data_IF_090010038111
#
_entry.id   IF_090010038111
#
_cell.length_a   1.000
_cell.length_b   1.000
_cell.length_c   1.000
_cell.angle_alpha   90.00
_cell.angle_beta   90.00
_cell.angle_gamma   90.00
#
_symmetry.space_group_name_H-M   'P 1'
#
loop_
_entity.id
_entity.type
_entity.pdbx_description
1 polymer ?
#
# COMPACT_ATOMS: atom_id res chain seq x y z
N UNK A 1 -25.05 15.47 8.14
CA UNK A 1 -24.65 15.97 8.94
C UNK A 1 -24.11 14.72 10.25
N UNK A 2 -22.78 14.54 10.10
CA UNK A 2 -22.43 13.17 10.86
C UNK A 2 -22.53 13.29 12.66
N UNK A 3 -22.90 12.33 13.37
CA UNK A 3 -23.02 12.80 14.69
C UNK A 3 -22.35 12.75 15.43
N UNK A 4 -21.92 14.03 16.25
CA UNK A 4 -20.87 14.02 17.03
C UNK A 4 -20.21 13.25 17.76
N UNK A 5 -19.06 12.68 17.74
CA UNK A 5 -18.59 11.67 18.26
C UNK A 5 -18.23 12.03 19.89
N UNK A 6 -19.70 11.05 20.82
CA UNK A 6 -19.97 11.41 22.15
C UNK A 6 -18.28 10.51 22.94
N UNK A 7 -17.76 11.34 23.30
CA UNK A 7 -16.29 10.91 23.86
C UNK A 7 -16.99 10.43 24.89
N UNK A 8 -15.96 9.17 25.52
CA UNK A 8 -16.11 8.81 27.30
C UNK A 8 -15.53 9.99 27.95
N UNK A 9 -15.69 9.94 29.23
CA UNK A 9 -15.21 11.26 29.89
C UNK A 9 -13.93 10.30 30.41
N UNK A 10 -12.59 11.42 29.75
CA UNK A 10 -11.27 11.53 30.50
C UNK A 10 -10.50 10.43 29.36
N UNK A 11 -10.74 10.31 28.38
CA UNK A 11 -9.66 9.86 27.37
C UNK A 11 -9.10 10.90 25.97
N UNK A 12 -8.02 11.11 25.96
CA UNK A 12 -7.85 12.35 25.13
C UNK A 12 -8.50 11.80 23.96
N UNK A 13 -8.99 12.96 22.90
CA UNK A 13 -9.33 12.02 21.47
C UNK A 13 -9.00 12.91 20.59
N UNK A 14 -8.20 12.29 19.57
CA UNK A 14 -8.04 13.01 18.37
C UNK A 14 -8.68 12.92 17.14
N UNK A 15 -8.30 13.70 16.66
CA UNK A 15 -9.15 13.64 15.03
C UNK A 15 -7.94 14.06 14.08
N UNK A 16 -8.18 13.16 12.88
CA UNK A 16 -6.80 13.09 11.86
C UNK A 16 -7.18 13.31 10.83
N UNK A 17 -7.42 14.33 10.06
CA UNK A 17 -7.47 15.02 8.61
C UNK A 17 -6.75 14.17 8.11
N UNK A 18 -7.13 13.56 6.54
CA UNK A 18 -6.42 12.76 5.63
C UNK A 18 -5.61 11.11 6.21
N UNK A 19 -5.95 10.18 5.58
CA UNK A 19 -5.51 9.09 5.30
C UNK A 19 -4.34 8.43 4.64
N UNK A 20 -3.46 9.19 4.21
CA UNK A 20 -2.29 8.96 3.52
C UNK A 20 -1.29 8.65 4.51
N UNK A 21 0.03 8.39 4.22
CA UNK A 21 0.88 8.16 5.14
C UNK A 21 1.21 8.99 6.09
N UNK A 22 1.45 10.00 6.38
CA UNK A 22 1.63 11.37 7.06
C UNK A 22 0.11 10.47 8.00
N UNK A 23 -1.06 10.86 7.63
CA UNK A 23 -2.13 10.59 8.65
C UNK A 23 -2.23 9.52 9.27
N UNK A 24 -1.65 8.18 8.79
CA UNK A 24 -1.67 6.90 9.48
C UNK A 24 -0.46 7.06 10.46
N UNK A 25 0.47 7.52 10.06
CA UNK A 25 1.70 7.92 11.29
C UNK A 25 1.08 8.98 12.20
N UNK A 26 0.16 9.80 12.61
CA UNK A 26 -0.47 10.31 13.15
C UNK A 26 -1.19 9.58 14.09
N UNK A 27 -1.59 8.63 12.98
CA UNK A 27 -3.59 7.98 13.93
C UNK A 27 -2.58 6.84 14.87
N UNK A 28 -1.47 6.14 14.53
CA UNK A 28 -0.80 4.77 14.69
C UNK A 28 0.12 5.62 16.01
N UNK A 29 0.66 6.98 15.86
CA UNK A 29 1.21 7.71 17.15
C UNK A 29 0.42 8.07 18.42
N UNK A 30 -0.99 8.51 17.58
CA UNK A 30 -1.75 8.66 19.11
C UNK A 30 -2.64 7.55 19.71
N UNK A 31 -2.49 6.59 19.02
CA UNK A 31 -2.81 5.64 19.49
C UNK A 31 -2.04 4.67 20.68
N UNK A 32 -0.70 4.43 20.21
CA UNK A 32 0.16 4.28 20.83
C UNK A 32 0.18 4.83 22.03
N UNK A 33 -0.21 6.08 21.88
CA UNK A 33 -0.13 7.20 23.13
C UNK A 33 -1.30 7.06 24.25
N UNK A 34 -2.69 6.09 24.11
CA UNK A 34 -3.63 5.92 24.63
C UNK A 34 -4.77 6.90 24.03
N UNK A 35 -4.86 7.89 23.12
CA UNK A 35 -5.76 8.34 22.81
C UNK A 35 -7.02 7.66 22.26
N UNK A 36 -8.22 7.88 22.06
CA UNK A 36 -9.35 7.51 20.85
C UNK A 36 -8.72 8.33 19.71
N UNK A 37 -8.86 7.54 18.45
CA UNK A 37 -8.88 8.31 17.57
C UNK A 37 -9.50 8.12 16.21
N UNK A 38 -9.92 8.88 15.54
CA UNK A 38 -10.83 9.23 14.48
C UNK A 38 -10.21 9.93 13.36
N UNK A 39 -10.16 8.80 12.50
CA UNK A 39 -9.35 9.67 10.97
C UNK A 39 -10.58 10.18 10.27
N UNK A 40 -10.79 11.08 9.78
CA UNK A 40 -11.73 11.55 8.47
C UNK A 40 -10.88 11.54 7.16
N UNK A 41 -11.63 10.85 5.71
CA UNK A 41 -10.46 11.14 4.65
C UNK A 41 -11.51 11.31 3.02
N UNK A 42 -11.16 12.13 2.21
CA UNK A 42 -12.33 12.43 1.50
C UNK A 42 -12.37 11.00 0.06
N UNK A 43 -11.41 10.14 0.82
CA UNK A 43 -11.58 9.10 -0.22
C UNK A 43 -9.87 8.95 -0.66
N UNK A 44 -9.39 8.64 -2.01
CA UNK A 44 -8.52 8.36 -2.61
C UNK A 44 -7.42 10.26 -2.66
N UNK A 45 -6.65 9.73 -1.75
CA UNK A 45 -5.43 11.65 -1.75
C UNK A 45 -3.85 10.66 -2.49
N UNK A 46 -3.44 11.43 -2.03
CA UNK A 46 -1.66 11.49 -2.73
C UNK A 46 -0.94 10.53 -1.89
N UNK A 47 -1.22 9.93 -0.91
CA UNK A 47 -0.85 8.18 -0.72
C UNK A 47 -1.55 6.92 -1.27
N UNK A 48 -3.17 7.16 -1.77
CA UNK A 48 -3.36 6.23 -2.24
C UNK A 48 -3.14 6.26 -4.03
N UNK A 49 -2.16 7.15 -4.29
CA UNK A 49 -1.52 7.51 -5.44
C UNK A 49 -0.17 6.90 -5.57
N UNK A 50 0.00 6.26 -3.85
CA UNK A 50 1.03 5.08 -4.07
C UNK A 50 1.66 4.47 -5.34
N UNK A 51 2.72 4.84 -5.82
CA UNK A 51 3.59 3.83 -6.68
C UNK A 51 3.92 2.41 -6.09
N UNK A 52 4.31 2.25 -5.07
CA UNK A 52 4.70 1.12 -4.29
C UNK A 52 5.73 1.65 -3.78
N UNK A 53 6.85 2.72 -4.02
CA UNK A 53 7.72 3.21 -3.69
C UNK A 53 8.11 3.88 -2.44
N UNK A 54 8.46 3.59 -1.54
CA UNK A 54 9.20 4.85 -0.61
C UNK A 54 10.55 5.45 -0.73
N UNK A 55 11.01 6.63 -0.25
CA UNK A 55 12.18 7.07 -0.59
C UNK A 55 12.55 7.42 1.05
N UNK A 56 14.11 7.34 1.42
CA UNK A 56 14.33 8.02 2.60
C UNK A 56 14.51 7.36 3.53
N UNK A 57 15.24 7.31 4.70
CA UNK A 57 16.44 6.71 5.88
C UNK A 57 14.88 6.39 6.94
N UNK A 58 14.32 5.41 6.89
CA UNK A 58 12.94 5.00 8.17
C UNK A 58 14.14 4.82 9.06
N UNK A 59 13.20 5.56 10.30
CA UNK A 59 14.07 5.47 11.70
C UNK A 59 13.05 3.88 12.48
N UNK A 60 13.28 3.63 13.26
CA UNK A 60 12.77 2.06 13.71
C UNK A 60 11.38 2.65 13.80
N UNK A 61 10.58 3.55 14.00
CA UNK A 61 9.47 4.06 13.93
C UNK A 61 8.69 3.93 12.84
N UNK A 62 8.93 4.42 11.73
CA UNK A 62 8.70 4.52 10.29
C UNK A 62 8.79 2.85 9.84
N UNK A 63 10.12 2.03 10.18
CA UNK A 63 10.30 0.78 10.02
C UNK A 63 8.80 -0.21 10.23
N UNK A 64 8.95 0.00 11.72
CA UNK A 64 7.19 -0.67 12.25
C UNK A 64 6.42 -0.09 11.53
N UNK A 65 5.83 0.90 11.46
CA UNK A 65 4.56 1.60 10.39
C UNK A 65 4.52 1.17 9.38
N UNK A 66 5.85 1.44 8.58
CA UNK A 66 5.66 0.58 7.19
C UNK A 66 5.23 -0.80 7.02
N UNK A 67 6.28 -1.84 7.70
CA UNK A 67 5.89 -2.97 7.90
C UNK A 67 4.24 -3.41 8.22
N UNK A 68 3.72 -2.75 9.44
CA UNK A 68 2.39 -3.11 9.80
C UNK A 68 1.30 -2.93 8.48
N UNK A 69 1.96 -1.77 7.08
CA UNK A 69 1.10 -1.58 5.98
C UNK A 69 1.41 -2.44 4.89
N UNK A 70 2.29 -3.57 5.35
CA UNK A 70 2.96 -4.55 4.31
C UNK A 70 4.21 -4.38 3.22
N UNK A 71 4.68 -3.19 3.87
CA UNK A 71 6.06 -2.05 3.15
C UNK A 71 7.14 -3.54 3.20
N UNK A 72 7.95 -3.91 2.10
CA UNK A 72 9.36 -4.51 2.88
C UNK A 72 10.40 -3.17 2.87
N UNK A 73 10.73 -2.91 3.80
CA UNK A 73 12.08 -1.78 4.35
C UNK A 73 13.34 -2.41 4.47
N UNK A 74 13.99 -1.71 4.13
CA UNK A 74 15.47 -1.95 3.45
C UNK A 74 16.79 -1.22 4.34
N UNK A 75 18.17 -1.44 5.25
CA UNK A 75 18.54 -0.57 5.48
C UNK A 75 19.36 0.16 4.04
N UNK A 76 19.81 -0.74 3.14
CA UNK A 76 20.86 -0.31 2.50
C UNK A 76 19.57 -0.21 0.98
N UNK A 77 19.48 0.98 0.27
CA UNK A 77 18.56 1.10 -1.22
C UNK A 77 18.79 -0.12 -1.70
N UNK A 78 17.31 -0.04 -2.78
CA UNK A 78 17.06 -1.27 -3.62
C UNK A 78 16.89 -1.19 -5.12
N UNK A 79 17.67 -1.56 -5.90
CA UNK A 79 16.59 -1.37 -7.38
C UNK A 79 15.49 -1.88 -7.50
N UNK A 80 14.62 -1.21 -7.83
CA UNK A 80 13.17 -1.62 -8.67
C UNK A 80 12.43 -0.52 -9.53
N UNK A 81 11.96 -1.55 -10.30
CA UNK A 81 11.67 -1.64 -11.81
C UNK A 81 10.80 -0.13 -11.94
N UNK A 82 10.68 0.81 -12.83
CA UNK A 82 9.32 1.67 -12.95
C UNK A 82 8.82 1.38 -14.28
N UNK A 83 7.28 1.65 -14.48
CA UNK A 83 6.96 1.46 -15.15
C UNK A 83 7.15 1.96 -16.68
N UNK A 84 8.19 3.04 -16.45
CA UNK A 84 8.26 4.05 -17.60
C UNK A 84 9.86 3.76 -18.07
N UNK A 85 10.52 2.25 -17.78
CA UNK A 85 11.62 1.49 -18.24
C UNK A 85 12.69 2.11 -16.89
N UNK A 86 12.49 2.90 -15.95
CA UNK A 86 14.02 3.33 -15.64
C UNK A 86 14.01 2.80 -14.56
N UNK A 87 15.34 1.99 -13.85
CA UNK A 87 15.78 1.73 -12.64
C UNK A 87 16.12 2.46 -11.00
N UNK A 88 15.47 2.27 -10.65
CA UNK A 88 15.08 3.26 -9.44
C UNK A 88 16.04 2.77 -7.69
N UNK A 89 16.92 3.50 -7.43
CA UNK A 89 17.01 3.32 -5.53
C UNK A 89 15.77 3.50 -4.77
N UNK A 90 15.31 2.88 -4.13
CA UNK A 90 14.56 3.33 -2.92
C UNK A 90 14.75 2.29 -2.07
N UNK A 91 14.18 3.04 -0.80
CA UNK A 91 14.59 2.43 0.48
C UNK A 91 12.95 1.81 1.54
N UNK A 92 12.40 1.81 1.07
CA UNK A 92 11.06 0.81 0.90
C UNK A 92 10.46 0.45 -0.71
N UNK A 93 9.66 -0.92 -0.20
CA UNK A 93 9.06 -1.05 -1.61
C UNK A 93 7.78 -2.15 -0.88
N UNK A 94 6.55 -2.00 -1.91
CA UNK A 94 5.29 -2.47 -1.12
C UNK A 94 6.09 -4.15 -2.53
N UNK A 95 5.62 -5.06 -1.25
CA UNK A 95 5.89 -6.42 -1.80
C UNK A 95 5.66 -7.26 -2.93
N UNK A 96 5.02 -6.90 -3.62
CA UNK A 96 4.70 -6.71 -4.80
C UNK A 96 5.48 -6.54 -6.07
N UNK A 97 6.72 -5.58 -5.51
CA UNK A 97 7.37 -4.65 -6.55
C UNK A 97 8.31 -6.15 -6.68
N UNK A 98 9.04 -5.87 -7.44
CA UNK A 98 9.97 -6.88 -7.51
C UNK A 98 11.39 -5.72 -7.23
N UNK A 99 12.53 -7.12 -6.51
CA UNK A 99 13.58 -6.57 -6.08
C UNK A 99 14.56 -6.83 -6.88
N UNK A 100 15.35 -6.03 -7.65
CA UNK A 100 15.94 -6.32 -8.69
C UNK A 100 17.44 -6.20 -8.01
N UNK A 101 17.73 -5.95 -7.08
CA UNK A 101 19.27 -5.91 -6.36
C UNK A 101 19.44 -7.74 -6.27
N UNK A 102 18.59 -8.42 -5.74
CA UNK A 102 18.38 -9.85 -5.14
C UNK A 102 18.39 -10.40 -6.41
N UNK A 103 18.21 -9.99 -7.90
CA UNK A 103 18.24 -10.38 -9.15
C UNK A 103 19.84 -9.53 -9.91
N UNK A 104 20.96 -9.28 -9.39
CA UNK A 104 22.43 -7.97 -9.80
C UNK A 104 23.18 -9.32 -10.69
N UNK A 105 23.28 -9.04 -11.66
CA UNK A 105 24.28 -10.04 -12.53
C UNK A 105 23.26 -10.98 -13.70
N UNK A 106 21.62 -11.05 -13.05
CA UNK A 106 21.12 -11.93 -13.39
C UNK A 106 20.48 -11.97 -14.47
N UNK A 107 19.21 -13.05 -15.32
CA UNK A 107 18.37 -12.64 -16.34
C UNK A 107 16.99 -12.64 -15.85
N UNK A 108 16.53 -11.57 -16.10
CA UNK A 108 15.08 -10.89 -15.46
C UNK A 108 13.66 -11.24 -17.25
N UNK A 109 13.42 -12.19 -16.74
CA UNK A 109 12.03 -12.02 -17.86
C UNK A 109 10.90 -11.10 -18.08
N UNK A 110 11.00 -10.12 -18.56
CA UNK A 110 9.76 -9.17 -18.92
C UNK A 110 8.78 -9.53 -19.05
N UNK A 111 7.58 -10.28 -19.00
CA UNK A 111 6.46 -11.03 -18.90
C UNK A 111 5.49 -9.83 -20.06
N UNK A 112 5.26 -10.27 -21.11
CA UNK A 112 4.05 -9.55 -21.88
C UNK A 112 2.97 -10.47 -22.03
N UNK A 113 1.60 -10.58 -21.35
CA UNK A 113 0.86 -10.66 -21.61
C UNK A 113 0.13 -9.98 -22.73
N UNK A 114 0.58 -9.36 -23.61
CA UNK A 114 -0.20 -9.12 -24.64
C UNK A 114 -1.34 -7.82 -23.91
N UNK A 115 -1.39 -7.09 -23.50
CA UNK A 115 -2.19 -6.13 -22.74
C UNK A 115 -1.80 -4.63 -23.35
N UNK A 116 -2.83 -3.75 -23.43
CA UNK A 116 -2.54 -2.35 -24.04
C UNK A 116 -1.65 -1.47 -23.51
N UNK A 117 -1.76 -1.86 -21.95
CA UNK A 117 -1.03 -0.34 -21.10
C UNK A 117 0.61 -1.16 -20.78
N UNK A 118 1.26 -1.94 -20.93
CA UNK A 118 2.75 -2.75 -21.26
C UNK A 118 3.17 -3.16 -22.23
N UNK A 119 3.76 -2.64 -22.48
CA UNK A 119 5.37 -2.78 -23.53
C UNK A 119 5.87 -3.28 -22.98
N UNK A 120 6.13 -4.96 -22.81
CA UNK A 120 7.07 -6.02 -22.58
C UNK A 120 8.84 -5.53 -22.77
N UNK A 121 8.53 -5.58 -24.62
CA UNK A 121 9.97 -5.37 -24.88
C UNK A 121 10.40 -3.83 -25.28
N UNK A 122 9.62 -3.10 -25.10
CA UNK A 122 10.09 -1.55 -24.79
C UNK A 122 10.79 -1.86 -23.61
N UNK A 123 10.04 -2.40 -22.85
CA UNK A 123 10.30 -2.06 -21.35
C UNK A 123 11.82 -2.67 -20.71
N UNK A 124 12.15 -3.75 -21.47
CA UNK A 124 13.22 -4.70 -21.50
C UNK A 124 14.10 -4.14 -21.62
N UNK A 125 14.11 -3.40 -22.84
CA UNK A 125 15.53 -2.73 -24.12
C UNK A 125 15.89 -1.24 -22.99
N UNK A 126 14.84 -0.61 -22.56
CA UNK A 126 14.81 0.42 -21.88
C UNK A 126 15.19 0.16 -20.24
N UNK A 127 15.22 -0.83 -19.45
CA UNK A 127 16.03 -1.25 -18.40
C UNK A 127 17.39 -1.98 -18.72
N UNK A 128 17.53 -2.48 -19.84
CA UNK A 128 18.56 -3.08 -20.23
C UNK A 128 19.77 -2.06 -20.24
N UNK A 129 19.23 -1.26 -21.00
CA UNK A 129 19.97 0.36 -21.16
C UNK A 129 20.02 1.12 -20.18
N UNK A 130 19.74 0.91 -18.62
CA UNK A 130 19.93 1.28 -17.61
C UNK A 130 21.29 1.65 -16.94
N UNK A 131 21.48 2.49 -16.38
CA UNK A 131 23.36 2.90 -15.85
C UNK A 131 23.57 1.41 -14.67
N UNK A 132 21.90 0.81 -14.19
CA UNK A 132 22.46 -0.15 -13.03
C UNK A 132 22.34 -1.41 -13.88
N UNK A 133 21.51 -2.05 -14.95
CA UNK A 133 22.35 -3.02 -15.48
C UNK A 133 23.21 -3.35 -16.02
N UNK A 134 24.12 -2.51 -17.05
CA UNK A 134 25.33 -2.33 -17.04
C UNK A 134 26.48 -2.52 -16.08
N UNK A 135 26.22 -1.86 -14.52
CA UNK A 135 26.95 -2.29 -14.30
C UNK A 135 27.24 -3.33 -13.20
N UNK A 136 25.65 -4.01 -13.16
CA UNK A 136 25.18 -5.40 -12.43
C UNK A 136 25.56 -6.27 -13.50
N UNK A 137 25.65 -5.88 -15.21
CA UNK A 137 25.54 -7.07 -15.88
C UNK A 137 24.43 -8.00 -15.62
N UNK A 138 23.25 -6.88 -15.43
CA UNK A 138 22.07 -7.70 -15.20
C UNK A 138 21.08 -7.84 -16.61
N UNK A 139 20.46 -8.43 -17.33
CA UNK A 139 19.94 -8.95 -18.77
C UNK A 139 18.11 -9.13 -18.32
N UNK A 140 17.78 -7.90 -19.21
CA UNK A 140 16.01 -8.12 -19.52
C UNK A 140 15.63 -8.56 -20.87
N UNK A 141 14.95 -9.52 -20.66
CA UNK A 141 14.41 -10.25 -21.79
C UNK A 141 12.66 -9.75 -21.90
N UNK A 142 12.36 -9.17 -23.02
CA UNK A 142 10.66 -9.85 -22.92
C UNK A 142 10.54 -11.32 -23.48
N UNK A 143 9.17 -12.00 -22.55
CA UNK A 143 8.93 -13.17 -22.90
C UNK A 143 7.42 -12.97 -23.09
N UNK A 144 7.02 -13.19 -24.39
CA UNK A 144 5.12 -13.55 -24.49
C UNK A 144 4.75 -14.76 -23.70
N UNK A 145 3.51 -14.48 -23.09
CA UNK A 145 2.58 -15.68 -22.35
C UNK A 145 1.09 -15.04 -22.59
N UNK A 146 0.67 -15.78 -22.98
CA UNK A 146 -0.92 -16.21 -23.49
C UNK A 146 -1.28 -16.40 -22.25
N UNK A 147 -1.80 -15.26 -21.66
CA UNK A 147 -2.32 -15.56 -20.07
C UNK A 147 -3.89 -14.90 -19.88
N UNK A 148 -4.35 -14.17 -20.79
CA UNK A 148 -5.76 -13.66 -20.64
C UNK A 148 -6.44 -14.71 -20.94
N UNK A 149 -7.67 -14.77 -21.06
CA UNK A 149 -8.97 -15.42 -21.11
C UNK A 149 -9.77 -14.66 -21.99
N UNK A 150 -9.58 -13.54 -22.11
CA UNK A 150 -10.74 -13.04 -23.03
C UNK A 150 -10.02 -11.76 -23.51
N UNK A 151 -10.34 -11.21 -24.81
CA UNK A 151 -10.28 -9.89 -25.60
C UNK A 151 -10.05 -9.06 -25.05
N UNK A 152 -11.65 -8.90 -23.87
CA UNK A 152 -11.60 -7.40 -23.11
C UNK A 152 -10.88 -6.84 -22.15
N UNK A 153 -9.94 -8.02 -21.54
CA UNK A 153 -8.69 -7.91 -20.21
C UNK A 153 -7.81 -7.28 -21.01
N UNK A 154 -7.46 -7.34 -22.47
CA UNK A 154 -6.83 -6.29 -23.02
C UNK A 154 -6.73 -4.82 -22.29
N UNK A 155 -7.68 -4.02 -22.31
CA UNK A 155 -8.09 -2.87 -21.64
C UNK A 155 -8.86 -2.41 -20.40
N UNK A 156 -8.86 -3.55 -19.64
CA UNK A 156 -9.44 -3.32 -18.15
C UNK A 156 -8.37 -2.35 -17.36
N UNK A 157 -8.81 -1.50 -16.95
CA UNK A 157 -8.10 -0.58 -15.89
C UNK A 157 -7.13 -1.58 -15.06
N UNK A 158 -6.05 -0.94 -15.17
CA UNK A 158 -4.66 -2.21 -14.14
C UNK A 158 -5.17 -2.65 -12.61
N UNK A 159 -6.00 -1.31 -11.94
CA UNK A 159 -7.17 -1.82 -10.50
C UNK A 159 -7.72 -3.04 -10.82
N UNK A 160 -8.61 -3.28 -11.62
CA UNK A 160 -9.78 -4.09 -12.08
C UNK A 160 -8.81 -5.59 -12.87
N UNK A 161 -7.56 -5.48 -13.52
CA UNK A 161 -7.08 -6.74 -13.92
C UNK A 161 -6.32 -7.12 -12.82
N UNK A 162 -5.70 -6.57 -11.80
CA UNK A 162 -5.04 -6.68 -10.70
C UNK A 162 -5.86 -8.08 -9.34
N UNK A 163 -7.14 -7.04 -9.23
CA UNK A 163 -8.38 -8.24 -8.87
C UNK A 163 -8.70 -9.19 -9.69
N UNK A 164 -8.46 -9.10 -11.17
CA UNK A 164 -9.17 -10.63 -11.93
C UNK A 164 -7.96 -12.03 -11.26
N UNK A 165 -6.20 -11.44 -11.54
CA UNK A 165 -5.66 -12.00 -11.15
C UNK A 165 -5.29 -12.38 -10.00
N UNK A 166 -6.19 -12.45 -8.98
CA UNK A 166 -6.09 -12.83 -7.29
C UNK A 166 -7.07 -13.91 -7.65
N UNK A 167 -7.76 -14.66 -8.44
CA UNK A 167 -8.38 -15.64 -8.95
C UNK A 167 -7.50 -17.07 -8.28
N UNK A 168 -7.40 -18.25 -7.71
CA UNK A 168 -6.11 -18.73 -7.35
C UNK A 168 -6.14 -19.92 -8.38
N UNK A 169 -6.81 -19.83 -9.22
CA UNK A 169 -7.08 -20.89 -10.47
C UNK A 169 -5.92 -20.29 -11.94
N UNK A 170 -6.23 -18.99 -11.79
CA UNK A 170 -5.08 -18.06 -12.49
C UNK A 170 -4.43 -17.70 -12.23
N UNK A 171 -3.97 -17.80 -10.83
CA UNK A 171 -2.71 -17.44 -10.37
C UNK A 171 -1.96 -18.92 -10.71
N UNK A 172 -2.28 -19.99 -10.40
CA UNK A 172 -2.05 -21.51 -10.73
C UNK A 172 -1.73 -21.66 -12.38
N UNK A 173 -2.53 -21.44 -13.02
CA UNK A 173 -2.47 -21.14 -14.67
C UNK A 173 -1.25 -20.06 -15.44
N UNK A 174 -1.49 -19.39 -14.69
CA UNK A 174 -0.32 -18.27 -14.83
C UNK A 174 1.61 -18.68 -14.59
N UNK A 175 1.36 -19.55 -13.50
CA UNK A 175 2.60 -19.98 -12.95
C UNK A 175 2.84 -20.65 -13.76
N UNK A 176 2.29 -22.07 -14.35
CA UNK A 176 2.85 -22.69 -15.36
C UNK A 176 3.10 -22.40 -16.83
N UNK A 177 2.27 -20.95 -17.02
CA UNK A 177 2.47 -20.86 -18.31
C UNK A 177 4.31 -20.06 -17.92
N UNK A 178 4.38 -19.17 -17.24
CA UNK A 178 5.59 -18.48 -16.44
C UNK A 178 7.53 -19.31 -16.60
N UNK A 179 6.74 -20.91 -16.48
CA UNK A 179 7.24 -22.07 -16.50
C UNK A 179 7.95 -22.62 -17.51
N UNK A 180 6.95 -22.45 -18.43
CA UNK A 180 7.04 -23.05 -19.49
C UNK A 180 7.98 -22.29 -20.44
N UNK A 181 7.46 -20.32 -20.26
CA UNK A 181 7.80 -19.63 -21.10
C UNK A 181 9.56 -19.14 -20.97
N UNK A 182 10.06 -19.18 -20.11
CA UNK A 182 11.18 -19.34 -19.83
C UNK A 182 12.08 -19.95 -18.63
N UNK A 183 12.57 -21.29 -19.54
CA UNK A 183 13.51 -22.48 -18.38
C UNK A 183 14.21 -21.32 -18.27
N UNK A 184 15.20 -20.55 -18.85
CA UNK A 184 16.30 -19.82 -17.87
C UNK A 184 16.17 -18.65 -17.46
N UNK A 185 15.17 -17.54 -17.07
CA UNK A 185 15.14 -16.88 -16.45
C UNK A 185 15.11 -16.56 -15.09
N UNK A 186 16.00 -16.36 -14.13
CA UNK A 186 16.31 -16.04 -12.69
C UNK A 186 15.02 -15.75 -11.93
N UNK A 187 14.05 -14.53 -12.79
CA UNK A 187 13.16 -13.93 -12.00
C UNK A 187 12.18 -13.26 -13.30
N UNK A 188 11.09 -12.86 -12.99
CA UNK A 188 10.01 -12.12 -13.85
C UNK A 188 9.51 -11.16 -13.37
N UNK A 189 9.33 -10.36 -14.16
CA UNK A 189 8.79 -8.98 -13.87
C UNK A 189 7.51 -8.76 -14.99
N UNK A 190 6.67 -8.51 -14.14
CA UNK A 190 5.43 -8.36 -14.55
C UNK A 190 5.09 -6.83 -14.85
N UNK A 191 3.98 -6.48 -15.57
CA UNK A 191 3.42 -5.23 -15.08
C UNK A 191 2.61 -4.79 -13.67
N UNK A 192 1.94 -3.62 -13.39
CA UNK A 192 2.13 -3.40 -12.05
C UNK A 192 0.00 -3.73 -11.79
N UNK A 193 -0.20 -5.25 -11.55
CA UNK A 193 -1.80 -5.85 -11.49
C UNK A 193 -1.33 -7.09 -10.19
N UNK A 194 0.20 -7.39 -9.73
CA UNK A 194 0.04 -8.75 -9.07
C UNK A 194 -0.99 -8.26 -7.49
N UNK A 195 -2.16 -8.45 -7.61
CA UNK A 195 -3.42 -8.33 -6.65
C UNK A 195 -3.05 -7.21 -5.79
N UNK A 196 -4.24 -7.17 -5.03
CA UNK A 196 -4.76 -6.16 -4.55
C UNK A 196 -4.81 -6.22 -2.19
N UNK A 197 -5.44 -7.50 -2.35
CA UNK A 197 -6.19 -7.90 -1.18
C UNK A 197 -5.07 -9.36 -0.83
N UNK A 198 -4.92 -10.09 -1.67
CA UNK A 198 -4.12 -11.20 -1.73
C UNK A 198 -2.75 -11.29 -2.37
N UNK A 199 -1.65 -12.05 -1.59
CA UNK A 199 -0.29 -11.57 -2.62
C UNK A 199 0.03 -12.19 -3.75
N UNK A 200 -0.61 -11.78 -4.43
CA UNK A 200 -0.28 -12.75 -5.90
C UNK A 200 1.49 -13.16 -6.05
N UNK A 201 2.14 -12.02 -5.93
CA UNK A 201 3.54 -11.95 -6.36
C UNK A 201 4.26 -12.95 -5.55
N UNK A 202 4.24 -13.09 -3.92
CA UNK A 202 4.64 -14.06 -3.18
C UNK A 202 3.79 -15.79 -3.66
N UNK A 203 2.57 -15.36 -4.19
CA UNK A 203 1.80 -16.69 -4.58
C UNK A 203 2.96 -17.48 -5.85
N UNK A 204 3.04 -16.90 -6.38
CA UNK A 204 4.00 -17.19 -7.93
C UNK A 204 5.12 -17.17 -7.71
N UNK A 205 6.16 -16.41 -6.48
CA UNK A 205 7.33 -17.03 -6.38
C UNK A 205 7.69 -18.19 -5.85
N UNK A 206 6.81 -18.76 -4.91
CA UNK A 206 6.56 -19.93 -3.78
C UNK A 206 6.39 -20.86 -5.60
N UNK A 207 5.35 -20.54 -6.27
CA UNK A 207 4.93 -21.61 -7.11
C UNK A 207 5.97 -22.21 -8.13
N UNK A 208 7.14 -20.92 -8.57
CA UNK A 208 7.57 -20.96 -9.32
C UNK A 208 9.15 -21.22 -8.58
N UNK A 209 9.61 -21.27 -7.54
CA UNK A 209 10.59 -21.28 -6.95
C UNK A 209 11.87 -20.43 -7.49
N UNK A 210 11.29 -18.99 -8.24
CA UNK A 210 11.82 -17.93 -8.41
C UNK A 210 11.29 -16.42 -8.36
N UNK A 211 12.05 -15.67 -7.97
CA UNK A 211 11.66 -14.25 -8.12
C UNK A 211 10.51 -13.77 -8.99
N UNK A 212 8.89 -13.65 -8.42
CA UNK A 212 8.03 -13.12 -9.47
C UNK A 212 7.60 -11.67 -8.59
N UNK A 213 8.08 -10.53 -9.45
CA UNK A 213 7.19 -9.33 -8.87
C UNK A 213 6.79 -8.18 -9.91
N UNK A 214 5.96 -7.09 -9.90
CA UNK A 214 5.76 -5.96 -10.76
C UNK A 214 6.69 -5.17 -10.67
N UNK A 215 6.67 -4.06 -11.73
CA UNK A 215 7.09 -2.54 -11.42
C UNK A 215 6.12 -1.94 -10.36
N UNK A 216 7.08 -0.54 -10.37
CA UNK A 216 6.30 0.21 -9.78
C UNK A 216 4.78 0.80 -10.49
N UNK A 217 4.01 0.51 -9.94
CA UNK A 217 2.23 1.26 -9.84
C UNK A 217 2.79 2.88 -10.21
N UNK A 218 1.92 3.42 -11.41
CA UNK A 218 1.30 4.75 -11.49
C UNK A 218 0.33 5.01 -10.64
N UNK A 219 0.07 6.52 -10.48
CA UNK A 219 -1.14 6.66 -9.73
C UNK A 219 -2.47 5.90 -9.91
N UNK A 220 -3.09 6.28 -8.57
CA UNK A 220 -4.44 5.17 -9.00
C UNK A 220 -4.09 3.55 -9.34
N UNK A 221 -2.87 3.01 -9.53
CA UNK A 221 -2.67 1.68 -9.66
C UNK A 221 -2.82 0.61 -8.54
N UNK A 222 -2.25 -0.51 -8.82
CA UNK A 222 -2.96 -1.54 -7.79
C UNK A 222 -2.17 -1.88 -6.40
N UNK A 223 -0.58 -0.35 -6.27
CA UNK A 223 0.00 -0.39 -5.16
C UNK A 223 -0.59 0.82 -4.53
N UNK A 224 -1.53 1.39 -4.46
CA UNK A 224 -2.31 2.20 -4.44
C UNK A 224 -3.06 1.64 -3.65
N UNK A 225 -4.24 0.79 -4.27
CA UNK A 225 -5.61 -0.07 -3.59
C UNK A 225 -4.68 -0.67 -2.95
N UNK A 226 -3.51 -1.68 -2.32
CA UNK A 226 -3.16 -2.44 -2.05
C UNK A 226 -2.83 -1.75 -0.61
N UNK A 227 -2.24 -0.56 -0.50
CA UNK A 227 -1.76 0.64 0.41
C UNK A 227 -3.54 0.88 0.94
N UNK A 228 -4.26 1.29 0.47
CA UNK A 228 -6.03 1.54 0.97
C UNK A 228 -6.49 0.56 1.96
N UNK A 229 -6.31 -1.04 0.85
CA UNK A 229 -6.41 -2.29 2.01
C UNK A 229 -5.94 -2.30 3.44
N UNK A 230 -4.64 -2.30 3.29
CA UNK A 230 -3.72 -2.49 4.30
C UNK A 230 -3.74 -1.30 5.65
N UNK A 231 -3.86 -0.26 5.05
CA UNK A 231 -4.31 1.05 5.83
C UNK A 231 -5.95 0.29 6.97
N UNK A 232 -6.89 0.39 6.23
CA UNK A 232 -8.01 -0.07 6.13
C UNK A 232 -7.44 -1.14 7.70
N UNK A 233 -6.76 -2.33 6.97
CA UNK A 233 -6.90 -3.56 8.08
C UNK A 233 -6.24 -2.80 9.22
N UNK A 234 -5.14 -2.31 9.04
CA UNK A 234 -4.54 -1.62 10.39
C UNK A 234 -5.40 -0.71 11.13
N UNK A 235 -6.53 -0.08 11.11
CA UNK A 235 -7.04 0.57 11.31
C UNK A 235 -7.95 0.05 12.05
N UNK A 236 -8.81 -1.14 11.53
CA UNK A 236 -9.12 -1.94 12.56
C UNK A 236 -8.48 -2.65 13.52
N UNK A 237 -7.32 -3.01 13.43
CA UNK A 237 -6.71 -3.81 14.65
C UNK A 237 -6.42 -2.60 15.64
N UNK A 238 -6.03 -1.48 15.32
CA UNK A 238 -6.03 -0.04 16.23
C UNK A 238 -7.02 0.15 17.07
N UNK A 239 -8.03 -0.20 15.85
CA UNK A 239 -9.62 0.14 17.03
C UNK A 239 -9.72 1.85 16.42
N UNK A 240 -9.09 2.01 15.42
CA UNK A 240 -9.49 3.33 14.66
C UNK A 240 -10.62 3.61 13.76
N UNK A 241 -10.65 4.41 14.31
CA UNK A 241 -12.06 4.84 13.62
C UNK A 241 -12.41 5.58 12.37
N UNK A 242 -12.59 4.69 11.26
CA UNK A 242 -12.50 5.70 9.67
C UNK A 242 -13.79 6.14 9.34
N UNK A 243 -13.78 7.48 8.99
CA UNK A 243 -15.25 7.90 8.99
C UNK A 243 -14.57 8.78 7.20
N UNK A 244 -15.40 8.23 6.42
CA UNK A 244 -15.58 8.70 5.07
C UNK A 244 -16.20 9.72 4.80
N UNK A 245 -15.63 10.80 4.40
CA UNK A 245 -16.12 12.48 4.03
C UNK A 245 -14.89 13.65 3.98
N UNK A 246 -15.77 14.91 3.41
CA UNK A 246 -14.28 15.95 3.89
C UNK A 246 -14.90 17.07 4.82
N UNK A 247 -13.68 16.95 5.79
CA UNK A 247 -13.49 17.98 6.78
C UNK A 247 -13.59 19.68 6.22
N UNK A 248 -15.02 20.17 6.58
CA UNK A 248 -15.12 21.42 5.87
C UNK A 248 -14.67 22.80 6.88
N UNK A 249 -14.83 22.64 8.40
CA UNK A 249 -14.72 23.22 9.40
C UNK A 249 -14.02 22.58 10.28
N UNK A 250 -13.56 23.65 10.97
CA UNK A 250 -12.92 22.56 12.41
C UNK A 250 -13.06 24.10 13.36
N UNK A 251 -14.34 23.22 14.57
CA UNK A 251 -14.58 24.43 15.38
C UNK A 251 -13.80 23.97 16.86
N UNK A 252 -13.74 25.20 17.61
CA UNK A 252 -13.06 24.87 19.36
C UNK A 252 -14.11 24.55 20.05
N UNK A 253 -14.37 23.56 20.19
CA UNK A 253 -15.82 23.64 21.55
C UNK A 253 -15.34 24.26 22.90
N UNK A 254 -16.20 25.26 23.10
CA UNK A 254 -15.74 26.43 23.84
C UNK A 254 -15.11 25.18 25.44
N UNK A 255 -13.97 24.63 25.80
CA UNK A 255 -13.65 23.54 26.88
C UNK A 255 -14.08 24.20 27.68
N UNK A 256 -15.23 22.52 27.86
CA UNK A 256 -15.25 22.44 29.11
C UNK A 256 -14.40 22.57 30.02
N UNK A 257 -14.36 23.43 30.94
CA UNK A 257 -13.34 23.08 31.87
C UNK A 257 -13.33 22.01 32.46
N UNK A 258 -11.92 21.90 32.41
CA UNK A 258 -11.50 19.98 32.85
C UNK A 258 -11.00 20.52 34.47
N UNK A 259 -12.22 20.05 35.14
CA UNK A 259 -11.96 20.18 36.85
C UNK A 259 -10.86 20.06 37.12
N UNK A 260 -10.27 20.85 37.73
CA UNK A 260 -8.79 20.58 38.46
C UNK A 260 -8.75 19.61 39.41
N UNK A 261 -7.35 19.20 39.42
CA UNK A 261 -7.52 18.24 41.05
C UNK A 261 -7.78 19.53 42.05
N UNK A 262 -9.08 19.06 42.67
CA UNK A 262 -9.46 19.81 43.77
C UNK A 262 -10.83 20.35 43.62
N UNK A 263 -11.16 20.48 42.23
CA UNK A 263 -12.39 20.70 41.69
C UNK A 263 -13.01 20.21 42.46
N UNK A 264 -14.54 20.39 43.83
CA UNK A 264 -15.48 19.83 44.41
C UNK A 264 -16.60 19.81 42.92
N UNK A 265 -16.92 18.55 42.40
CA UNK A 265 -18.10 18.37 41.96
C UNK A 265 -19.57 18.78 42.49
N UNK A 266 -20.65 19.52 41.70
CA UNK A 266 -21.38 20.33 41.91
C UNK A 266 -22.16 18.96 42.75
N UNK A 267 -22.28 18.75 44.19
CA UNK A 267 -23.51 17.91 44.71
C UNK A 267 -24.92 18.13 44.22
N UNK A 268 -25.22 16.72 43.16
CA UNK A 268 -26.57 16.89 42.54
C UNK A 268 -27.68 17.53 43.89
N UNK A 269 -27.91 18.53 43.29
CA UNK A 269 -29.36 19.53 44.53
C UNK A 269 -30.06 18.08 44.77
N UNK A 270 -30.18 18.33 46.36
CA UNK A 270 -30.82 18.44 47.10
C UNK A 270 -32.55 18.83 47.24
N UNK A 271 -32.94 17.81 46.07
CA UNK A 271 -34.53 18.63 46.18
C UNK A 271 -35.13 18.83 47.12
N UNK A 272 -35.33 19.77 47.99
CA UNK A 272 -35.98 20.18 49.03
C UNK A 272 -37.63 19.83 48.68
N UNK A 273 -37.97 18.88 49.66
CA UNK A 273 -39.64 18.87 49.29
C UNK A 273 -40.26 19.86 49.69
N UNK A 274 -40.90 20.57 48.99
CA UNK A 274 -41.97 21.51 49.23
C UNK A 274 -43.36 20.58 49.80
N UNK A 275 -43.72 21.29 51.04
CA UNK A 275 -44.86 21.30 51.93
C UNK A 275 -45.66 23.07 51.85
N UNK A 276 -46.91 22.79 51.04
CA UNK A 276 -48.05 23.18 51.51
C UNK A 276 -48.90 23.12 50.03
#
# INVERSE_FOLDING_TARGET
MGEPLATRAGEPSVLVVGAGFAGVAAAWAARQAGARVQVVSAGAGASELYSGLADGAPNAKAQEIASALGLAVHAAPRAVATREGFVRLVLGRDRAVLDLEALSGRTIAVVDLSRDDFDAGLLAKSLEASAWARSTRTRFVAVPVEALESGPERRFPPFDFARVLENPERVRKLARLLASASAHADGFLLGPWLGIERPVAEELTRLLARPVGETASGPEGAAGARFAVRRRELFGRLEIELAIGRVLTIERSPLRPVPRPGDRLPRPGGGSPSAA
#
